data_IF_778076607311
#
_entry.id   IF_778076607311
#
_cell.length_a   1.000
_cell.length_b   1.000
_cell.length_c   1.000
_cell.angle_alpha   90.00
_cell.angle_beta   90.00
_cell.angle_gamma   90.00
#
_symmetry.space_group_name_H-M   'P 1'
#
loop_
_entity.id
_entity.type
_entity.pdbx_description
1 polymer ?
#
# COMPACT_ATOMS: atom_id res chain seq x y z
N UNK A 1 -10.92 8.66 -13.14
CA UNK A 1 -10.66 7.67 -12.31
C UNK A 1 -9.20 7.52 -12.21
N UNK A 2 -8.54 8.01 -10.81
CA UNK A 2 -7.32 8.22 -10.40
C UNK A 2 -7.08 6.39 -9.91
N UNK A 3 -6.90 5.85 -10.35
CA UNK A 3 -6.08 4.67 -9.98
C UNK A 3 -4.54 4.74 -9.39
N UNK A 4 -4.48 4.34 -8.27
CA UNK A 4 -2.68 4.71 -7.68
C UNK A 4 -2.42 4.75 -6.10
N UNK A 5 -1.40 5.12 -5.61
CA UNK A 5 -0.75 5.53 -4.50
C UNK A 5 -0.77 7.39 -4.86
N UNK A 6 -1.42 8.04 -3.81
CA UNK A 6 -0.92 9.02 -3.76
C UNK A 6 -0.04 9.47 -2.04
N UNK A 7 1.37 10.15 -2.03
CA UNK A 7 1.53 10.14 -0.67
C UNK A 7 2.33 11.56 -1.17
N UNK A 8 1.65 12.72 -0.45
CA UNK A 8 1.56 13.67 0.55
C UNK A 8 2.35 14.00 1.63
N UNK A 9 3.78 14.51 1.38
CA UNK A 9 4.71 14.99 2.61
C UNK A 9 4.55 15.92 2.55
N UNK A 10 4.77 17.04 3.95
CA UNK A 10 4.59 18.29 4.43
C UNK A 10 6.85 17.88 5.60
N UNK A 11 7.48 18.19 5.38
CA UNK A 11 8.71 18.50 6.03
C UNK A 11 9.22 19.50 6.56
N UNK A 12 9.77 19.40 8.25
CA UNK A 12 9.66 20.43 8.78
C UNK A 12 11.35 20.02 9.51
N UNK A 13 12.37 20.43 9.65
CA UNK A 13 13.71 20.68 9.83
C UNK A 13 13.49 21.33 11.20
N UNK A 14 13.94 20.55 12.13
CA UNK A 14 14.42 21.89 13.29
C UNK A 14 15.76 21.44 14.07
N UNK A 15 16.23 22.62 14.50
CA UNK A 15 17.81 22.77 14.75
C UNK A 15 18.38 21.55 15.44
N UNK A 16 17.70 20.85 16.34
CA UNK A 16 18.71 19.75 17.35
C UNK A 16 18.22 18.29 15.99
N UNK A 17 18.27 18.36 14.94
CA UNK A 17 18.33 17.27 13.62
C UNK A 17 17.07 16.55 13.45
N UNK A 18 16.15 17.00 14.00
CA UNK A 18 14.69 16.10 14.00
C UNK A 18 13.97 16.86 12.71
N UNK A 19 13.31 15.90 12.40
CA UNK A 19 12.18 16.20 11.11
C UNK A 19 10.81 15.57 11.55
N UNK A 20 10.47 16.62 11.05
CA UNK A 20 8.59 17.05 11.95
C UNK A 20 8.61 16.71 10.16
N UNK A 21 7.22 15.42 10.31
CA UNK A 21 6.76 15.20 8.94
C UNK A 21 5.41 15.12 8.94
N UNK A 22 4.31 15.96 8.12
CA UNK A 22 3.46 15.79 7.87
C UNK A 22 2.65 14.82 6.91
N UNK A 23 2.24 13.69 6.68
CA UNK A 23 1.94 12.87 6.27
C UNK A 23 0.55 12.16 5.33
N UNK A 24 -0.08 12.10 4.56
CA UNK A 24 -1.17 11.72 3.90
C UNK A 24 -0.40 11.01 2.81
N UNK A 25 -1.34 9.64 2.97
CA UNK A 25 -1.42 8.21 1.84
C UNK A 25 -2.57 8.32 1.27
N UNK A 26 -3.06 7.83 0.24
CA UNK A 26 -4.10 7.58 -0.29
C UNK A 26 -3.65 6.59 -1.38
N UNK A 27 -4.49 5.47 -1.10
CA UNK A 27 -4.41 4.42 -2.22
C UNK A 27 -5.66 3.82 -2.73
N UNK A 28 -5.61 3.96 -3.81
CA UNK A 28 -6.89 4.10 -4.67
C UNK A 28 -7.01 2.77 -5.64
N UNK A 29 -8.05 1.50 -5.60
CA UNK A 29 -8.00 0.46 -6.41
C UNK A 29 -9.54 0.22 -7.02
N UNK A 30 -9.64 -0.35 -8.39
CA UNK A 30 -10.93 -0.35 -8.48
C UNK A 30 -11.45 -1.82 -7.78
N UNK A 31 -12.93 -1.82 -7.52
CA UNK A 31 -13.26 -2.98 -6.45
C UNK A 31 -13.87 -3.72 -8.12
N UNK A 32 -13.29 -5.23 -7.62
CA UNK A 32 -13.73 -5.93 -8.56
C UNK A 32 -15.40 -6.32 -9.25
N UNK A 33 -15.76 -6.07 -10.35
CA UNK A 33 -17.03 -6.31 -10.86
C UNK A 33 -17.99 -7.26 -10.34
N UNK A 34 -18.32 -7.30 -9.33
CA UNK A 34 -19.76 -8.73 -9.60
C UNK A 34 -20.87 -8.56 -10.41
N UNK A 35 -20.68 -9.64 -11.42
CA UNK A 35 -21.37 -9.65 -12.35
C UNK A 35 -22.89 -9.86 -11.64
N UNK A 36 -23.93 -9.97 -11.92
CA UNK A 36 -25.57 -10.55 -11.97
C UNK A 36 -25.69 -11.47 -12.79
N UNK A 37 -25.97 -12.40 -12.43
CA UNK A 37 -26.14 -13.68 -13.31
C UNK A 37 -27.53 -13.28 -13.53
N UNK A 38 -27.52 -12.66 -15.36
CA UNK A 38 -29.17 -12.63 -15.77
C UNK A 38 -29.06 -11.44 -16.25
N UNK A 39 -28.14 -10.44 -16.00
CA UNK A 39 -28.49 -9.37 -16.55
C UNK A 39 -26.93 -8.40 -16.93
N UNK A 40 -26.86 -7.83 -18.25
CA UNK A 40 -25.85 -6.44 -18.64
C UNK A 40 -25.82 -5.03 -18.07
N UNK A 41 -26.22 -5.01 -16.47
CA UNK A 41 -26.21 -4.50 -16.10
C UNK A 41 -24.82 -4.52 -15.24
N UNK A 42 -23.88 -3.55 -15.59
CA UNK A 42 -22.33 -3.30 -14.92
C UNK A 42 -22.47 -2.55 -14.40
N UNK A 43 -22.50 -2.92 -12.71
CA UNK A 43 -22.67 -2.54 -11.75
C UNK A 43 -22.06 -0.65 -11.42
N UNK A 44 -21.91 0.17 -10.92
CA UNK A 44 -21.09 1.46 -11.17
C UNK A 44 -19.71 0.61 -10.57
N UNK A 45 -18.46 0.90 -10.68
CA UNK A 45 -17.21 0.60 -10.26
C UNK A 45 -17.37 1.18 -9.17
N UNK A 46 -17.01 0.67 -7.99
CA UNK A 46 -16.35 1.04 -6.50
C UNK A 46 -16.01 1.79 -6.46
N UNK A 47 -14.96 2.80 -6.45
CA UNK A 47 -13.44 2.99 -5.87
C UNK A 47 -13.49 2.61 -4.45
N UNK A 48 -12.29 1.63 -4.27
CA UNK A 48 -12.20 1.36 -2.73
C UNK A 48 -10.81 2.24 -2.42
N UNK A 49 -11.05 3.05 -2.07
CA UNK A 49 -10.01 4.15 -1.33
C UNK A 49 -9.32 3.76 0.01
N UNK A 50 -8.26 3.83 0.29
CA UNK A 50 -7.58 3.56 1.83
C UNK A 50 -6.93 5.17 1.89
N UNK A 51 -7.14 5.97 2.98
CA UNK A 51 -6.35 6.76 3.38
C UNK A 51 -6.06 7.24 5.01
N UNK A 52 -4.22 7.19 4.89
CA UNK A 52 -3.62 7.19 6.34
C UNK A 52 -2.95 8.71 6.37
N UNK A 53 -3.17 9.19 7.39
CA UNK A 53 -2.92 10.66 7.85
C UNK A 53 -1.95 10.77 9.12
N UNK A 54 -0.63 10.82 9.06
CA UNK A 54 0.33 11.05 10.09
C UNK A 54 1.12 11.79 10.56
N UNK A 55 1.51 12.68 11.61
CA UNK A 55 2.24 13.68 11.89
C UNK A 55 3.10 13.05 12.85
N UNK A 56 4.52 13.34 12.70
CA UNK A 56 5.69 12.21 12.90
C UNK A 56 6.74 12.76 13.33
N UNK A 57 7.63 12.87 14.48
CA UNK A 57 8.80 13.88 14.72
C UNK A 57 9.84 12.60 14.51
N UNK A 58 10.71 12.94 13.71
CA UNK A 58 11.82 11.27 13.53
C UNK A 58 12.92 12.21 13.74
N UNK A 59 14.72 11.42 13.58
CA UNK A 59 15.51 11.99 13.41
C UNK A 59 15.91 11.80 11.95
N UNK A 60 17.47 12.09 11.53
CA UNK A 60 17.40 11.92 10.25
C UNK A 60 18.05 10.31 10.15
N UNK A 61 17.37 10.04 8.83
CA UNK A 61 18.22 8.58 8.71
C UNK A 61 17.19 7.71 9.26
N UNK A 62 16.46 8.00 10.67
CA UNK A 62 15.44 6.99 11.14
C UNK A 62 14.18 6.42 10.23
N UNK A 63 13.91 4.88 10.33
CA UNK A 63 12.54 4.68 9.69
C UNK A 63 11.80 4.67 10.79
N UNK A 64 10.65 5.52 10.35
CA UNK A 64 9.34 5.12 10.69
C UNK A 64 8.12 3.89 10.25
N UNK A 65 7.62 3.37 10.83
CA UNK A 65 6.25 2.36 9.85
C UNK A 65 4.96 3.40 10.72
N UNK A 66 3.83 3.81 9.52
CA UNK A 66 2.95 4.66 10.11
C UNK A 66 2.04 3.19 9.60
N UNK A 67 1.40 1.99 10.65
CA UNK A 67 0.78 1.17 10.05
C UNK A 67 -0.72 1.73 9.55
N UNK A 68 -1.70 1.10 8.75
CA UNK A 68 -2.75 1.62 8.41
C UNK A 68 -3.69 0.58 8.08
N UNK A 69 -5.18 0.49 9.04
CA UNK A 69 -6.06 0.57 8.62
C UNK A 69 -6.41 -1.44 8.00
N UNK A 70 -6.75 -1.67 8.67
CA UNK A 70 -6.94 -3.15 8.49
C UNK A 70 -8.54 -3.62 8.00
N UNK A 71 -9.11 -3.87 6.94
CA UNK A 71 -10.04 -4.49 6.10
C UNK A 71 -10.41 -5.90 6.39
N UNK A 72 -10.84 -6.39 6.99
CA UNK A 72 -11.38 -7.72 7.20
C UNK A 72 -12.60 -8.29 6.85
N UNK A 73 -12.73 -8.82 5.19
CA UNK A 73 -13.90 -8.97 4.58
C UNK A 73 -13.74 -10.77 4.77
N UNK A 74 -14.91 -11.16 5.28
CA UNK A 74 -15.42 -12.21 5.89
C UNK A 74 -16.79 -12.61 4.72
N UNK A 75 -16.20 -13.51 3.93
CA UNK A 75 -17.86 -14.20 3.22
C UNK A 75 -18.00 -16.09 3.24
N UNK A 76 -19.24 -16.18 4.23
CA UNK A 76 -19.75 -17.06 4.31
C UNK A 76 -21.25 -17.39 2.68
N UNK A 77 -20.76 -18.63 2.72
CA UNK A 77 -21.46 -18.87 0.70
C UNK A 77 -22.10 -20.45 1.27
N UNK A 78 -23.19 -21.01 2.10
CA UNK A 78 -23.77 -22.18 1.85
C UNK A 78 -24.68 -22.65 0.56
N UNK A 79 -24.77 -23.25 -0.09
CA UNK A 79 -25.38 -24.00 -1.21
C UNK A 79 -25.58 -25.13 -0.61
N UNK A 80 -27.16 -25.86 -1.01
CA UNK A 80 -27.51 -27.23 -0.60
C UNK A 80 -28.48 -27.78 -1.26
N UNK A 81 -28.80 -28.86 -1.52
CA UNK A 81 -30.02 -29.41 -1.25
C UNK A 81 -31.21 -29.31 -0.59
N UNK A 82 -32.51 -28.35 -0.79
CA UNK A 82 -33.41 -28.40 -0.10
C UNK A 82 -33.88 -29.63 0.67
N UNK A 83 -34.57 -28.88 2.30
CA UNK A 83 -34.54 -30.33 2.75
C UNK A 83 -33.47 -31.11 3.45
N UNK A 84 -32.69 -31.67 2.66
CA UNK A 84 -31.51 -32.74 2.79
C UNK A 84 -30.12 -31.73 3.70
N UNK A 85 -30.13 -30.98 3.44
CA UNK A 85 -28.95 -30.04 4.00
C UNK A 85 -29.03 -29.44 5.90
N UNK A 86 -30.84 -29.92 6.02
CA UNK A 86 -30.88 -29.42 7.40
C UNK A 86 -31.19 -30.48 8.29
N UNK A 87 -30.89 -31.54 8.31
CA UNK A 87 -30.83 -33.30 8.63
C UNK A 87 -29.74 -32.98 9.73
N UNK A 88 -30.46 -32.99 11.00
CA UNK A 88 -29.39 -32.74 11.89
C UNK A 88 -28.17 -34.64 12.01
N UNK A 89 -26.88 -34.22 11.88
CA UNK A 89 -26.09 -35.47 11.61
C UNK A 89 -25.71 -35.66 10.06
N UNK A 90 -26.36 -35.64 9.43
CA UNK A 90 -26.34 -35.86 8.06
C UNK A 90 -26.35 -34.72 7.10
N UNK A 91 -26.49 -33.61 7.22
CA UNK A 91 -26.81 -32.24 6.31
C UNK A 91 -25.61 -31.83 6.25
N UNK A 92 -24.63 -32.25 6.62
CA UNK A 92 -23.53 -31.89 6.07
C UNK A 92 -22.95 -32.18 4.82
N UNK A 93 -23.27 -33.58 4.60
CA UNK A 93 -23.23 -34.23 3.62
C UNK A 93 -24.09 -33.55 2.28
N UNK A 94 -24.93 -32.80 2.28
CA UNK A 94 -25.92 -32.19 1.42
C UNK A 94 -25.57 -31.20 1.24
N UNK A 95 -24.74 -30.35 2.14
CA UNK A 95 -24.52 -28.68 2.12
C UNK A 95 -22.55 -28.60 1.48
N UNK A 96 -22.49 -27.50 0.42
CA UNK A 96 -21.77 -27.03 0.28
C UNK A 96 -21.29 -25.81 1.11
N UNK A 97 -20.65 -25.74 2.08
CA UNK A 97 -19.83 -24.66 2.61
C UNK A 97 -18.66 -23.89 2.04
N UNK A 98 -18.77 -22.68 1.50
CA UNK A 98 -17.42 -21.95 1.48
C UNK A 98 -17.22 -20.90 2.14
N UNK A 99 -16.34 -21.30 2.87
CA UNK A 99 -15.65 -19.97 3.81
C UNK A 99 -14.53 -18.88 2.83
N UNK A 100 -14.52 -17.72 2.69
CA UNK A 100 -13.55 -16.91 2.29
C UNK A 100 -13.20 -15.97 3.24
N UNK A 101 -11.86 -15.49 3.83
CA UNK A 101 -11.52 -14.55 4.53
C UNK A 101 -9.99 -13.52 3.29
N UNK A 102 -10.41 -12.58 3.61
CA UNK A 102 -9.46 -11.70 2.77
C UNK A 102 -8.95 -10.40 3.91
N UNK A 103 -7.56 -10.73 3.90
CA UNK A 103 -6.93 -9.82 4.70
C UNK A 103 -5.84 -8.90 3.83
N UNK A 104 -6.17 -7.53 4.13
CA UNK A 104 -5.45 -6.34 3.39
C UNK A 104 -5.12 -5.14 3.84
N UNK A 105 -3.58 -4.92 3.98
CA UNK A 105 -2.91 -4.47 5.06
C UNK A 105 -1.98 -3.19 4.47
N UNK A 106 -2.47 -1.83 4.78
CA UNK A 106 -1.25 -0.83 4.09
C UNK A 106 -0.29 -0.32 4.99
N UNK A 107 1.03 -0.61 4.93
CA UNK A 107 2.23 -0.36 5.45
C UNK A 107 2.91 0.54 4.23
N UNK A 108 3.35 1.65 5.39
CA UNK A 108 4.32 2.84 5.19
C UNK A 108 5.55 3.11 5.93
N UNK A 109 6.56 2.95 5.36
CA UNK A 109 7.69 2.95 5.72
C UNK A 109 8.49 4.49 5.17
N UNK A 110 9.02 5.16 5.82
CA UNK A 110 9.37 6.61 5.73
C UNK A 110 10.60 6.78 6.55
N UNK A 111 11.72 7.09 5.73
CA UNK A 111 13.08 7.41 6.21
C UNK A 111 13.52 9.15 5.63
N UNK A 112 13.33 9.99 6.57
CA UNK A 112 13.51 11.24 6.16
C UNK A 112 15.09 11.28 5.99
N UNK A 113 15.44 12.30 5.11
CA UNK A 113 17.12 12.98 4.87
C UNK A 113 17.18 13.98 4.77
N UNK A 114 17.93 14.55 5.87
CA UNK A 114 18.17 15.99 5.19
C UNK A 114 19.60 15.78 4.88
N UNK A 115 19.77 16.97 3.60
CA UNK A 115 20.61 17.10 2.60
C UNK A 115 21.18 18.24 3.03
N UNK A 116 22.41 18.61 3.77
CA UNK A 116 22.86 19.44 3.90
C UNK A 116 23.63 20.34 2.28
N UNK A 117 23.37 21.47 2.53
CA UNK A 117 23.95 21.92 0.73
C UNK A 117 25.19 22.72 1.01
N UNK A 118 26.30 21.75 1.02
CA UNK A 118 27.77 22.21 0.56
C UNK A 118 27.88 21.28 -0.09
N UNK A 119 29.34 21.60 -1.06
CA UNK A 119 30.01 20.80 -2.29
C UNK A 119 30.44 19.41 -1.70
N UNK A 120 29.53 19.44 -0.59
CA UNK A 120 30.19 17.90 -0.24
C UNK A 120 30.17 16.51 -1.06
N UNK A 121 28.59 16.58 -1.38
CA UNK A 121 28.23 15.65 -1.99
C UNK A 121 28.59 15.54 -3.33
N UNK A 122 28.31 16.62 -4.26
CA UNK A 122 29.09 16.67 -5.64
C UNK A 122 30.42 16.11 -6.01
N UNK A 123 31.16 14.96 -6.66
CA UNK A 123 31.67 14.72 -6.68
C UNK A 123 33.00 15.70 -7.53
N UNK A 124 34.10 15.30 -6.92
CA UNK A 124 34.95 16.75 -7.08
C UNK A 124 35.40 16.31 -8.57
N UNK A 125 35.60 17.50 -9.24
CA UNK A 125 36.11 17.78 -10.79
C UNK A 125 36.98 16.80 -11.43
N UNK A 126 38.01 16.58 -10.21
CA UNK A 126 38.83 15.26 -10.50
C UNK A 126 38.20 13.87 -10.57
N UNK A 127 37.28 13.93 -9.69
CA UNK A 127 36.82 12.51 -9.52
C UNK A 127 35.74 11.98 -10.91
N UNK A 128 35.10 13.23 -11.75
CA UNK A 128 34.27 13.02 -12.86
C UNK A 128 35.63 12.98 -14.41
N UNK A 129 36.43 13.40 -13.83
CA UNK A 129 37.67 12.99 -14.95
C UNK A 129 37.90 11.78 -15.00
N UNK A 130 38.77 11.38 -13.64
CA UNK A 130 39.19 10.09 -13.54
C UNK A 130 38.37 8.79 -14.07
N UNK A 131 36.68 8.68 -14.03
CA UNK A 131 35.99 8.02 -14.51
C UNK A 131 35.79 7.88 -16.06
N UNK A 132 36.14 8.95 -16.34
CA UNK A 132 35.94 8.91 -17.87
C UNK A 132 37.13 8.51 -19.28
N UNK A 133 38.61 8.77 -18.21
CA UNK A 133 40.06 7.94 -18.75
C UNK A 133 40.05 6.35 -18.59
N UNK A 134 38.99 6.27 -17.20
CA UNK A 134 39.03 4.93 -17.56
C UNK A 134 38.09 3.99 -18.62
N UNK A 135 37.23 4.95 -18.68
CA UNK A 135 36.27 4.49 -19.69
C UNK A 135 36.64 4.07 -21.38
N UNK A 136 37.72 4.88 -21.13
CA UNK A 136 38.26 5.23 -23.00
C UNK A 136 39.59 3.99 -23.31
N UNK A 137 40.19 3.57 -21.85
CA UNK A 137 41.46 2.71 -22.42
C UNK A 137 41.04 1.14 -22.36
N UNK A 138 40.03 0.82 -22.49
CA UNK A 138 39.15 -0.65 -22.32
C UNK A 138 38.51 -0.84 -23.72
N UNK A 139 38.59 -0.19 -24.72
CA UNK A 139 38.05 -1.08 -26.07
C UNK A 139 38.67 -0.73 -27.07
#
# INVERSE_FOLDING_TARGET
MNVGIILTVTPQVSSDGFVLMKINVKSSSIAESATVSGSSAVLPFDELSREATANVLVRDGETIVIGGIMKDTGSTSESGIPFLKDIPVLGWLFKNARWQKDFEELMVFITPRIVSGGSENLPSAEQLWRQQLRTTEGG
#
